data_IF_539864836204
#
_entry.id   IF_539864836204
#
_cell.length_a   1.000
_cell.length_b   1.000
_cell.length_c   1.000
_cell.angle_alpha   90.00
_cell.angle_beta   90.00
_cell.angle_gamma   90.00
#
_symmetry.space_group_name_H-M   'P 1'
#
loop_
_entity.id
_entity.type
_entity.pdbx_description
1 polymer ?
#
# COMPACT_ATOMS: atom_id res chain seq x y z
N UNK A 1 18.50 -20.87 36.18
CA UNK A 1 18.77 -20.81 35.09
C UNK A 1 17.83 -20.42 33.69
N UNK A 2 18.05 -19.62 33.04
CA UNK A 2 17.54 -18.97 31.82
C UNK A 2 17.54 -19.92 30.48
N UNK A 3 15.94 -20.23 30.51
CA UNK A 3 16.01 -21.38 29.46
C UNK A 3 16.84 -21.01 28.07
N UNK A 4 16.99 -21.97 27.25
CA UNK A 4 18.31 -21.41 25.78
C UNK A 4 17.57 -21.35 24.90
N UNK A 5 16.27 -21.17 25.11
CA UNK A 5 14.96 -20.18 23.85
C UNK A 5 15.29 -18.49 24.16
N UNK A 6 15.44 -18.59 25.48
CA UNK A 6 15.13 -16.81 25.73
C UNK A 6 16.75 -15.97 25.35
N UNK A 7 17.48 -17.14 25.60
CA UNK A 7 19.14 -16.44 25.11
C UNK A 7 18.98 -16.44 23.39
N UNK A 8 18.44 -17.27 22.70
CA UNK A 8 18.43 -17.46 21.57
C UNK A 8 17.32 -16.03 20.80
N UNK A 9 15.98 -16.05 22.02
CA UNK A 9 15.64 -14.62 21.26
C UNK A 9 16.39 -13.33 21.66
N UNK A 10 17.09 -13.45 22.57
CA UNK A 10 17.11 -12.31 23.50
C UNK A 10 18.78 -11.78 21.91
N UNK A 11 19.11 -12.63 21.50
CA UNK A 11 20.29 -12.56 20.08
C UNK A 11 19.77 -12.07 19.01
N UNK A 12 18.35 -12.40 18.97
CA UNK A 12 17.65 -12.20 17.52
C UNK A 12 17.06 -10.62 18.00
N UNK A 13 16.57 -10.32 18.56
CA UNK A 13 16.02 -9.40 19.27
C UNK A 13 17.22 -8.29 18.96
N UNK A 14 18.51 -8.84 19.43
CA UNK A 14 19.62 -8.00 19.43
C UNK A 14 19.96 -7.14 17.89
N UNK A 15 20.24 -8.27 17.03
CA UNK A 15 20.26 -8.25 15.42
C UNK A 15 19.51 -7.84 15.17
N UNK A 16 17.64 -7.95 15.29
CA UNK A 16 16.70 -6.76 14.78
C UNK A 16 16.86 -5.49 14.70
N UNK A 17 17.06 -5.44 16.09
CA UNK A 17 17.33 -3.95 16.68
C UNK A 17 18.36 -2.82 15.78
N UNK A 18 19.84 -3.61 16.21
CA UNK A 18 20.67 -3.30 14.78
C UNK A 18 20.50 -2.93 13.61
N UNK A 19 19.76 -3.78 13.18
CA UNK A 19 18.93 -3.57 11.65
C UNK A 19 18.55 -2.17 11.52
N UNK A 20 17.34 -2.38 12.24
CA UNK A 20 16.34 -1.27 12.51
C UNK A 20 16.98 0.26 12.61
N UNK A 21 18.31 0.46 13.22
CA UNK A 21 18.82 1.12 13.37
C UNK A 21 19.46 1.77 12.38
N UNK A 22 20.08 0.96 11.69
CA UNK A 22 20.83 1.21 10.16
C UNK A 22 19.67 1.44 8.63
N UNK A 23 18.52 0.70 9.40
CA UNK A 23 17.28 1.24 8.47
C UNK A 23 16.67 2.54 8.14
N UNK A 24 16.59 2.97 10.34
CA UNK A 24 16.10 3.57 10.32
C UNK A 24 16.87 5.34 10.20
N UNK A 25 18.43 5.61 9.55
CA UNK A 25 19.33 6.40 9.68
C UNK A 25 19.02 7.63 11.25
N UNK A 26 18.90 7.14 11.94
CA UNK A 26 18.43 7.60 13.65
C UNK A 26 19.19 8.56 13.73
N UNK A 27 20.71 8.46 13.48
CA UNK A 27 21.42 9.64 13.64
C UNK A 27 21.51 10.86 12.56
N UNK A 28 20.61 10.67 11.60
CA UNK A 28 20.05 12.02 10.87
C UNK A 28 18.79 12.24 10.91
N UNK A 29 17.69 11.36 11.31
CA UNK A 29 16.18 11.58 12.36
C UNK A 29 17.13 12.48 13.68
N UNK A 30 17.43 12.28 14.53
CA UNK A 30 18.25 13.20 15.61
C UNK A 30 18.56 14.53 15.61
N UNK A 31 19.61 14.52 14.26
CA UNK A 31 20.04 15.87 13.46
C UNK A 31 18.98 17.15 13.34
N UNK A 32 17.75 16.06 12.35
CA UNK A 32 16.39 16.62 12.02
C UNK A 32 15.94 17.21 13.23
N UNK A 33 15.54 16.34 14.08
CA UNK A 33 14.65 16.92 14.96
C UNK A 33 15.24 18.08 16.23
N UNK A 34 16.11 17.70 15.91
CA UNK A 34 17.22 19.52 17.05
C UNK A 34 17.14 20.71 16.10
N UNK A 35 17.13 20.38 14.25
CA UNK A 35 16.58 21.26 13.63
C UNK A 35 15.26 21.71 13.54
N UNK A 36 14.73 20.63 14.17
CA UNK A 36 13.07 21.67 13.76
C UNK A 36 13.09 22.31 14.90
N UNK A 37 13.20 21.79 16.16
CA UNK A 37 13.40 22.39 17.92
C UNK A 37 14.32 23.66 17.60
N UNK A 38 15.04 23.67 16.98
CA UNK A 38 15.66 25.42 16.58
C UNK A 38 14.28 26.30 15.58
N UNK A 39 14.13 25.48 14.70
CA UNK A 39 13.60 26.25 13.86
C UNK A 39 12.18 27.13 14.70
N UNK A 40 11.11 25.81 15.54
CA UNK A 40 10.46 26.23 16.54
C UNK A 40 10.41 27.44 17.40
N UNK A 41 11.68 27.45 18.04
CA UNK A 41 12.50 28.56 18.78
C UNK A 41 12.74 29.92 18.42
N UNK A 42 12.17 30.01 16.90
CA UNK A 42 12.40 31.20 16.48
C UNK A 42 10.99 32.34 16.81
N UNK A 43 11.22 33.94 16.52
CA UNK A 43 9.83 34.29 17.24
C UNK A 43 9.24 34.61 16.40
N UNK A 44 9.38 34.55 14.73
CA UNK A 44 8.68 34.49 13.61
C UNK A 44 7.80 33.25 13.18
N UNK A 45 7.68 31.93 14.12
CA UNK A 45 7.61 30.77 13.84
C UNK A 45 5.80 30.30 13.75
N UNK A 46 5.53 31.58 14.12
CA UNK A 46 3.61 31.49 14.26
C UNK A 46 3.19 32.40 13.88
N UNK A 47 4.41 33.30 12.66
CA UNK A 47 3.47 34.10 11.85
C UNK A 47 2.84 33.35 10.92
N UNK A 48 3.25 32.16 10.54
CA UNK A 48 2.20 31.65 9.47
C UNK A 48 1.87 30.41 9.95
N UNK A 49 0.45 29.80 10.18
CA UNK A 49 -0.03 28.53 11.47
C UNK A 49 0.15 27.70 10.37
N UNK A 50 -0.31 27.83 9.23
CA UNK A 50 -0.38 26.56 8.50
C UNK A 50 1.16 25.65 7.92
N UNK A 51 2.21 26.49 7.89
CA UNK A 51 3.16 26.03 8.13
C UNK A 51 3.82 25.42 9.34
N UNK A 52 3.45 26.28 10.40
CA UNK A 52 3.60 25.96 11.95
C UNK A 52 3.23 24.54 12.04
N UNK A 53 1.86 24.77 11.79
CA UNK A 53 1.04 23.18 11.91
C UNK A 53 1.83 21.72 10.94
N UNK A 54 2.29 21.86 10.14
CA UNK A 54 2.75 21.23 8.86
C UNK A 54 4.28 20.54 9.22
N UNK A 55 5.02 21.84 9.71
CA UNK A 55 6.36 21.33 10.28
C UNK A 55 6.18 20.47 11.44
N UNK A 56 4.60 20.86 12.73
CA UNK A 56 4.98 20.47 14.12
C UNK A 56 4.74 19.11 13.96
N UNK A 57 3.61 18.62 12.65
CA UNK A 57 2.92 17.04 12.00
C UNK A 57 4.39 16.32 11.67
N UNK A 58 5.07 17.12 10.86
CA UNK A 58 6.45 16.22 10.24
C UNK A 58 7.44 15.46 11.81
N UNK A 59 7.60 16.65 12.53
CA UNK A 59 8.54 16.57 13.62
C UNK A 59 7.75 15.80 14.63
N UNK A 60 6.27 15.53 14.68
CA UNK A 60 5.70 14.36 15.66
C UNK A 60 6.20 13.20 14.59
N UNK A 61 6.06 13.08 13.47
CA UNK A 61 6.24 11.96 12.86
C UNK A 61 7.48 11.12 13.03
N UNK A 62 8.64 12.06 13.03
CA UNK A 62 10.10 11.41 12.96
C UNK A 62 10.26 11.34 14.17
N UNK A 63 9.67 12.01 15.70
CA UNK A 63 10.02 11.73 16.67
C UNK A 63 9.72 10.84 17.30
N UNK A 64 8.29 9.98 16.96
CA UNK A 64 7.64 9.19 17.57
C UNK A 64 8.37 7.63 17.11
N UNK A 65 8.72 8.10 15.29
CA UNK A 65 9.84 6.64 15.52
C UNK A 65 11.13 6.38 16.24
N UNK A 66 11.97 7.24 16.20
CA UNK A 66 13.04 7.86 17.62
C UNK A 66 12.81 6.96 18.50
N UNK A 67 11.59 7.64 19.32
CA UNK A 67 11.26 7.64 20.71
C UNK A 67 10.62 6.02 20.50
N UNK A 68 10.17 5.35 19.93
CA UNK A 68 9.71 4.19 20.07
C UNK A 68 10.83 2.80 19.64
N UNK A 69 11.86 3.28 19.03
CA UNK A 69 12.84 2.95 18.58
C UNK A 69 13.53 2.72 20.19
N UNK A 70 14.18 4.04 20.48
CA UNK A 70 14.47 4.06 21.97
C UNK A 70 14.16 3.34 23.27
N UNK A 71 12.89 3.20 23.13
CA UNK A 71 12.22 2.70 24.64
C UNK A 71 11.93 1.18 24.16
N UNK A 72 12.23 0.57 22.51
CA UNK A 72 12.33 -0.86 22.52
C UNK A 72 13.79 -1.38 22.63
N UNK A 73 15.05 -0.63 22.53
CA UNK A 73 16.18 -0.82 22.73
C UNK A 73 16.67 -0.64 24.43
N UNK A 74 16.03 0.14 25.00
CA UNK A 74 16.13 0.62 26.65
C UNK A 74 15.55 -0.66 27.45
N UNK A 75 14.44 -1.18 26.58
CA UNK A 75 13.35 -2.81 27.45
C UNK A 75 14.60 -3.72 26.64
N UNK A 76 15.26 -3.65 26.01
CA UNK A 76 16.10 -4.89 25.67
C UNK A 76 17.54 -5.43 26.38
N UNK A 77 17.95 -4.08 26.45
CA UNK A 77 19.41 -3.70 27.57
C UNK A 77 18.94 -4.30 28.67
N UNK A 78 17.66 -3.93 29.41
CA UNK A 78 17.11 -4.03 31.09
C UNK A 78 16.87 -5.62 30.80
N UNK A 79 16.00 -6.25 29.45
CA UNK A 79 16.24 -7.84 29.74
C UNK A 79 17.36 -8.69 29.50
N UNK A 80 18.45 -8.03 28.83
CA UNK A 80 19.82 -8.77 28.73
C UNK A 80 20.46 -8.75 30.05
N UNK A 81 20.19 -7.05 31.09
CA UNK A 81 20.58 -7.26 32.10
C UNK A 81 20.44 -8.01 33.08
N UNK A 82 18.92 -8.12 33.20
CA UNK A 82 18.26 -9.30 34.16
C UNK A 82 18.27 -10.84 33.82
N UNK A 83 18.45 -10.57 32.67
CA UNK A 83 19.08 -12.62 31.68
C UNK A 83 20.70 -12.59 32.96
N UNK A 84 21.17 -11.96 32.78
CA UNK A 84 22.70 -12.29 33.20
C UNK A 84 22.63 -12.04 35.04
N UNK A 85 21.99 -11.24 35.89
CA UNK A 85 21.98 -11.42 36.97
C UNK A 85 20.86 -12.62 37.69
N UNK A 86 20.04 -13.29 36.69
CA UNK A 86 19.02 -14.18 36.75
C UNK A 86 20.27 -15.82 36.75
N UNK A 87 21.10 -15.57 35.99
CA UNK A 87 22.32 -16.68 35.52
C UNK A 87 23.13 -16.94 36.67
N UNK A 88 23.65 -15.81 37.71
CA UNK A 88 24.45 -15.42 38.67
C UNK A 88 24.17 -16.08 39.71
N UNK A 89 22.71 -15.34 39.96
CA UNK A 89 22.11 -16.00 41.31
C UNK A 89 21.07 -17.33 40.82
N UNK A 90 20.89 -18.01 39.88
CA UNK A 90 19.81 -18.99 39.86
C UNK A 90 18.90 -19.27 40.42
N UNK A 91 17.91 -17.93 39.99
CA UNK A 91 17.06 -17.75 40.64
C UNK A 91 15.37 -17.95 39.46
N UNK A 92 15.14 -18.79 39.33
CA UNK A 92 14.26 -19.56 38.94
C UNK A 92 12.89 -19.08 38.62
N UNK A 93 12.45 -18.00 39.58
CA UNK A 93 11.18 -17.31 39.39
C UNK A 93 11.59 -16.29 38.79
N UNK A 94 12.88 -15.53 39.02
CA UNK A 94 13.00 -14.29 38.00
C UNK A 94 13.60 -14.81 36.67
N UNK A 95 13.64 -16.12 36.04
CA UNK A 95 14.01 -16.58 34.78
C UNK A 95 12.88 -16.83 34.20
N UNK A 96 11.58 -17.07 34.81
CA UNK A 96 10.56 -17.01 34.23
C UNK A 96 9.69 -16.13 33.76
N UNK A 97 9.65 -14.52 34.65
CA UNK A 97 9.76 -13.18 34.42
C UNK A 97 10.28 -12.63 33.32
N UNK A 98 11.61 -13.06 33.48
CA UNK A 98 11.85 -12.40 32.36
C UNK A 98 11.82 -13.21 30.89
N UNK A 99 11.75 -14.42 30.84
CA UNK A 99 11.07 -15.37 29.69
C UNK A 99 9.94 -14.50 29.26
N UNK A 100 8.80 -14.18 30.19
CA UNK A 100 7.68 -13.36 29.81
C UNK A 100 7.82 -12.35 29.21
N UNK A 101 8.95 -11.54 29.83
CA UNK A 101 9.75 -10.10 29.23
C UNK A 101 10.38 -10.19 28.08
N UNK A 102 10.87 -10.55 27.28
CA UNK A 102 11.55 -11.37 25.98
C UNK A 102 10.45 -11.35 25.11
N UNK A 103 9.67 -11.99 25.60
CA UNK A 103 8.10 -12.50 24.57
C UNK A 103 7.40 -11.37 24.59
N UNK A 104 6.74 -10.25 25.24
CA UNK A 104 6.71 -9.35 25.08
C UNK A 104 7.57 -8.02 24.43
N UNK A 105 8.68 -8.48 24.35
CA UNK A 105 9.53 -7.43 23.48
C UNK A 105 9.74 -7.96 22.20
N UNK A 106 9.69 -9.16 21.87
CA UNK A 106 9.99 -9.84 20.78
C UNK A 106 8.62 -9.30 19.60
N UNK A 107 7.18 -9.50 20.45
CA UNK A 107 6.51 -9.03 19.60
C UNK A 107 6.28 -7.53 19.53
N UNK A 108 6.66 -6.81 20.23
CA UNK A 108 6.70 -4.87 20.16
C UNK A 108 7.80 -5.08 19.08
N UNK A 109 8.78 -5.85 19.07
CA UNK A 109 9.90 -5.28 17.67
C UNK A 109 9.56 -5.86 16.65
N UNK A 110 8.71 -6.81 16.71
CA UNK A 110 7.61 -7.22 15.15
C UNK A 110 6.87 -6.55 14.57
N UNK A 111 5.78 -5.91 15.57
CA UNK A 111 4.65 -4.82 15.37
C UNK A 111 5.38 -3.27 14.65
N UNK A 112 7.21 -2.85 15.35
CA UNK A 112 7.38 -1.73 15.11
C UNK A 112 8.35 -2.10 13.30
N UNK A 113 9.00 -3.20 13.52
CA UNK A 113 8.96 -3.49 11.87
C UNK A 113 8.36 -3.39 11.26
N UNK A 114 6.95 -3.82 11.36
CA UNK A 114 5.91 -3.68 10.42
C UNK A 114 5.53 -2.75 10.38
N UNK A 115 5.25 -1.85 11.47
CA UNK A 115 4.95 -0.62 10.86
C UNK A 115 5.82 0.27 9.90
N UNK A 116 7.39 -0.05 10.18
CA UNK A 116 8.20 0.69 9.27
C UNK A 116 8.21 0.57 7.87
N UNK A 117 7.56 -1.09 7.69
CA UNK A 117 7.58 -1.72 6.46
C UNK A 117 6.29 -1.35 5.78
N UNK A 118 5.52 -0.78 6.51
CA UNK A 118 4.44 -0.29 5.91
C UNK A 118 3.88 0.74 6.35
N UNK A 119 4.73 1.93 5.47
CA UNK A 119 4.38 3.11 6.09
C UNK A 119 3.88 4.36 4.77
N UNK A 120 3.55 4.05 3.33
CA UNK A 120 3.32 4.19 2.45
C UNK A 120 2.07 4.48 2.60
N UNK A 121 1.69 5.73 1.89
CA UNK A 121 0.69 6.18 2.10
C UNK A 121 -0.96 5.33 1.54
N UNK A 122 -0.98 4.18 1.06
CA UNK A 122 -2.09 3.41 0.93
C UNK A 122 -1.84 1.64 1.58
N UNK A 123 -0.39 1.81 2.03
CA UNK A 123 -0.28 0.69 2.46
C UNK A 123 -1.36 0.27 3.95
N UNK A 124 -2.54 1.15 4.32
CA UNK A 124 -3.56 0.49 5.58
C UNK A 124 -4.60 0.40 4.99
N UNK A 125 -4.67 0.79 3.73
CA UNK A 125 -5.77 -0.11 2.94
C UNK A 125 -6.09 -1.00 2.29
N UNK A 126 -7.75 -1.36 1.64
CA UNK A 126 -7.87 -2.56 1.09
C UNK A 126 -7.14 -2.92 0.08
N UNK A 127 -7.13 -3.99 -0.49
CA UNK A 127 -5.99 -4.37 -1.79
C UNK A 127 -7.63 -5.05 -2.63
N UNK A 128 -7.47 -4.46 -4.07
CA UNK A 128 -8.28 -5.19 -4.80
C UNK A 128 -6.90 -6.06 -5.79
N UNK A 129 -7.10 -6.86 -5.74
CA UNK A 129 -6.63 -8.17 -6.04
C UNK A 129 -6.76 -8.81 -7.91
N UNK A 130 -6.29 -8.98 -8.60
CA UNK A 130 -6.81 -8.89 -10.24
C UNK A 130 -5.41 -10.32 -10.83
N UNK A 131 -6.33 -10.77 -11.59
CA UNK A 131 -5.41 -12.42 -11.85
C UNK A 131 -5.87 -12.56 -13.36
N UNK A 132 -4.53 -12.54 -14.33
CA UNK A 132 -5.10 -12.51 -15.60
C UNK A 132 -3.79 -13.59 -16.28
N UNK A 133 -4.39 -14.83 -16.49
CA UNK A 133 -3.68 -16.07 -17.27
C UNK A 133 -3.06 -15.05 -18.55
N UNK A 134 -1.85 -16.03 -18.70
CA UNK A 134 -1.13 -15.50 -19.96
C UNK A 134 -1.13 -16.71 -21.04
N UNK A 135 -0.06 -16.61 -21.77
CA UNK A 135 0.22 -17.85 -22.28
C UNK A 135 0.47 -19.07 -22.01
N UNK A 136 -0.38 -20.12 -22.48
CA UNK A 136 -0.52 -21.74 -21.79
C UNK A 136 -1.65 -21.95 -22.41
N UNK A 137 -2.84 -21.31 -22.62
CA UNK A 137 -4.56 -21.71 -22.86
C UNK A 137 -4.82 -22.38 -21.42
N UNK A 138 -5.41 -23.47 -21.37
CA UNK A 138 -6.13 -24.14 -20.05
C UNK A 138 -5.14 -24.40 -19.09
N UNK A 139 -4.03 -24.68 -19.50
CA UNK A 139 -3.13 -25.14 -18.08
C UNK A 139 -2.87 -23.69 -17.46
N UNK A 140 -2.56 -21.66 -18.45
CA UNK A 140 -2.76 -20.93 -17.80
C UNK A 140 -3.75 -20.63 -17.14
N UNK A 141 -4.68 -20.92 -17.42
CA UNK A 141 -6.08 -20.47 -17.09
C UNK A 141 -6.29 -21.59 -15.97
N UNK A 142 -6.09 -22.69 -15.23
CA UNK A 142 -6.11 -23.62 -14.04
C UNK A 142 -4.97 -22.76 -12.89
N UNK A 143 -3.78 -22.64 -13.65
CA UNK A 143 -2.92 -21.92 -12.82
C UNK A 143 -3.26 -20.86 -12.04
N UNK A 144 -4.21 -19.95 -12.74
CA UNK A 144 -5.03 -18.72 -12.60
C UNK A 144 -6.10 -19.10 -11.27
N UNK A 145 -6.37 -20.03 -11.65
CA UNK A 145 -7.78 -20.33 -10.37
C UNK A 145 -6.68 -21.07 -8.72
N UNK A 146 -5.54 -21.82 -9.23
CA UNK A 146 -4.93 -21.75 -8.59
C UNK A 146 -4.28 -21.26 -7.35
N UNK A 147 -3.76 -19.98 -8.49
CA UNK A 147 -3.10 -18.81 -7.72
C UNK A 147 -4.63 -17.86 -6.65
N UNK A 148 -5.92 -17.98 -7.17
CA UNK A 148 -6.67 -17.44 -6.36
C UNK A 148 -7.27 -18.00 -5.51
N UNK A 149 -6.69 -19.15 -5.11
CA UNK A 149 -7.14 -20.22 -3.92
C UNK A 149 -6.03 -19.98 -2.83
N UNK A 150 -4.99 -19.46 -3.37
CA UNK A 150 -3.75 -19.67 -2.40
C UNK A 150 -4.09 -18.21 -2.12
N UNK A 151 -3.85 -17.37 -2.61
CA UNK A 151 -4.32 -15.68 -1.86
C UNK A 151 -5.27 -15.60 -0.88
N UNK A 152 -6.53 -16.78 -1.27
CA UNK A 152 -7.96 -16.26 -0.51
C UNK A 152 -7.39 -17.38 0.63
N UNK A 153 -6.85 -18.42 1.01
CA UNK A 153 -6.09 -18.93 1.71
C UNK A 153 -5.48 -18.18 3.00
N UNK A 154 -4.84 -17.44 1.75
CA UNK A 154 -3.44 -16.84 2.83
C UNK A 154 -4.52 -15.42 3.58
N UNK A 155 -5.47 -14.72 2.53
CA UNK A 155 -6.29 -13.47 3.14
C UNK A 155 -6.92 -14.45 4.59
N UNK A 156 -7.59 -15.52 4.27
CA UNK A 156 -8.64 -16.26 5.65
C UNK A 156 -8.03 -16.47 6.70
N UNK A 157 -6.50 -16.31 6.60
CA UNK A 157 -5.49 -16.92 8.01
C UNK A 157 -4.86 -15.58 8.59
N UNK A 158 -5.46 -14.49 8.06
CA UNK A 158 -4.82 -13.54 8.31
C UNK A 158 -6.15 -12.67 8.84
N UNK A 159 -7.01 -13.24 8.66
CA UNK A 159 -8.54 -12.85 9.19
C UNK A 159 -9.45 -11.80 8.08
N UNK A 160 -8.45 -11.62 6.96
CA UNK A 160 -8.73 -10.40 5.78
C UNK A 160 -10.10 -11.19 5.29
N UNK A 161 -11.05 -10.57 5.08
CA UNK A 161 -12.76 -10.73 4.29
C UNK A 161 -12.18 -10.60 2.84
N UNK A 162 -12.14 -11.90 1.96
CA UNK A 162 -12.73 -11.53 0.42
C UNK A 162 -13.69 -11.63 0.19
N UNK A 163 -13.88 -11.10 -1.26
CA UNK A 163 -14.89 -10.94 -2.07
C UNK A 163 -14.85 -10.88 -3.35
N UNK A 164 -15.31 -11.58 -3.89
CA UNK A 164 -15.10 -11.77 -5.30
C UNK A 164 -16.13 -10.77 -6.40
N UNK A 165 -15.68 -9.70 -7.07
CA UNK A 165 -15.80 -8.54 -7.65
C UNK A 165 -16.09 -8.65 -8.99
N UNK A 166 -15.22 -9.94 -9.91
CA UNK A 166 -15.75 -10.20 -10.93
C UNK A 166 -14.95 -11.13 -11.19
N UNK A 167 -15.64 -12.55 -12.18
CA UNK A 167 -15.38 -13.65 -12.30
C UNK A 167 -15.45 -14.27 -14.06
N UNK A 168 -14.48 -14.50 -14.67
CA UNK A 168 -14.60 -15.24 -15.72
C UNK A 168 -13.96 -16.68 -15.91
N UNK A 169 -14.77 -17.51 -15.76
CA UNK A 169 -14.61 -18.96 -15.83
C UNK A 169 -14.04 -19.17 -17.03
N UNK A 170 -12.56 -20.22 -17.28
CA UNK A 170 -12.07 -20.61 -18.31
C UNK A 170 -13.15 -21.67 -19.33
N UNK A 171 -12.82 -21.63 -20.34
CA UNK A 171 -13.73 -22.48 -21.17
C UNK A 171 -13.67 -23.93 -20.80
N UNK A 172 -12.80 -24.57 -20.69
CA UNK A 172 -12.51 -26.42 -20.08
C UNK A 172 -12.20 -25.86 -18.64
N UNK A 173 -11.38 -25.48 -18.48
CA UNK A 173 -11.12 -25.75 -16.34
C UNK A 173 -10.25 -23.76 -16.30
N UNK A 174 -10.44 -23.59 -14.86
CA UNK A 174 -9.75 -22.54 -14.24
C UNK A 174 -10.53 -21.15 -14.69
N UNK A 175 -9.46 -20.34 -14.74
CA UNK A 175 -10.17 -18.90 -15.14
C UNK A 175 -9.61 -18.25 -16.21
N UNK A 176 -10.32 -17.48 -16.69
CA UNK A 176 -9.83 -16.39 -17.68
C UNK A 176 -9.55 -14.60 -17.42
N UNK A 177 -10.37 -14.46 -15.91
CA UNK A 177 -9.40 -13.64 -15.18
C UNK A 177 -10.79 -13.91 -13.91
N UNK A 178 -9.96 -13.16 -13.22
CA UNK A 178 -10.68 -12.90 -11.53
C UNK A 178 -10.10 -11.67 -11.12
N UNK A 179 -11.05 -10.73 -10.53
CA UNK A 179 -11.10 -9.74 -9.67
C UNK A 179 -11.12 -10.12 -7.88
N UNK A 180 -10.59 -9.63 -6.88
CA UNK A 180 -10.83 -9.94 -5.71
C UNK A 180 -10.90 -8.59 -4.85
N UNK A 181 -11.52 -8.04 -4.28
CA UNK A 181 -11.37 -6.98 -2.88
C UNK A 181 -10.79 -7.94 -1.81
N UNK A 182 -9.83 -7.63 -1.09
CA UNK A 182 -9.25 -8.45 -0.03
C UNK A 182 -9.42 -7.39 1.03
N UNK A 183 -10.65 -7.20 1.99
CA UNK A 183 -10.10 -5.89 2.71
C UNK A 183 -9.87 -6.83 4.53
N UNK A 184 -9.11 -5.84 4.68
CA UNK A 184 -8.49 -5.89 6.07
C UNK A 184 -7.46 -4.49 6.35
N UNK A 185 -6.74 -4.84 7.12
CA UNK A 185 -5.63 -3.69 7.71
C UNK A 185 -4.60 -3.97 7.26
N UNK A 186 -3.91 -2.90 6.19
CA UNK A 186 -2.74 -3.22 5.49
C UNK A 186 -2.74 -4.02 4.50
N UNK A 187 -3.85 -4.67 4.06
CA UNK A 187 -4.01 -5.67 2.87
C UNK A 187 -3.61 -5.24 1.50
N UNK A 188 -3.50 -3.82 1.08
CA UNK A 188 -2.98 -3.49 0.07
C UNK A 188 -0.97 -3.90 0.67
N UNK A 189 -0.79 -2.95 1.97
CA UNK A 189 0.83 -2.74 1.96
C UNK A 189 1.01 -4.01 1.82
N UNK A 190 0.50 -5.28 2.22
CA UNK A 190 1.16 -7.15 2.14
C UNK A 190 0.92 -7.27 0.82
N UNK A 191 0.11 -7.31 -0.05
CA UNK A 191 -0.55 -7.58 -1.27
C UNK A 191 0.41 -6.96 -2.30
N UNK A 192 0.59 -5.93 -2.29
CA UNK A 192 1.66 -5.25 -2.62
C UNK A 192 2.88 -5.89 -3.63
N UNK A 193 3.44 -6.43 -2.78
CA UNK A 193 4.50 -7.25 -2.80
C UNK A 193 4.29 -8.59 -3.91
N UNK A 194 3.46 -9.01 -3.79
CA UNK A 194 2.68 -10.02 -5.00
C UNK A 194 2.21 -9.68 -6.55
N UNK A 195 2.51 -8.06 -6.83
CA UNK A 195 2.14 -7.95 -7.99
C UNK A 195 3.45 -8.06 -8.96
N UNK A 196 2.95 -9.02 -9.84
CA UNK A 196 4.11 -9.36 -11.14
C UNK A 196 4.01 -10.77 -11.60
N UNK A 197 4.66 -11.12 -12.44
CA UNK A 197 4.08 -12.74 -12.88
C UNK A 197 4.54 -13.87 -12.57
N UNK A 198 3.61 -14.62 -12.03
CA UNK A 198 3.47 -16.05 -11.58
C UNK A 198 3.99 -17.29 -12.66
N UNK A 199 5.04 -17.64 -12.25
CA UNK A 199 5.68 -18.81 -13.18
C UNK A 199 5.50 -20.20 -12.33
N UNK A 200 4.54 -21.11 -13.27
CA UNK A 200 4.34 -22.56 -13.23
C UNK A 200 5.28 -23.57 -13.90
N UNK A 201 5.63 -24.60 -13.50
CA UNK A 201 6.69 -25.04 -13.95
C UNK A 201 5.70 -26.68 -13.54
N UNK A 202 5.43 -27.28 -14.19
CA UNK A 202 4.52 -28.63 -13.92
C UNK A 202 4.25 -29.58 -14.95
N UNK A 203 3.99 -31.01 -15.03
CA UNK A 203 3.45 -32.05 -15.52
C UNK A 203 1.89 -31.66 -15.69
N UNK A 204 1.72 -31.57 -17.00
CA UNK A 204 0.09 -30.92 -17.24
C UNK A 204 -0.75 -31.89 -17.62
N UNK A 205 -2.26 -32.10 -16.55
CA UNK A 205 -2.86 -32.42 -16.31
C UNK A 205 -4.21 -32.89 -17.37
N UNK A 206 -3.89 -31.69 -18.13
CA UNK A 206 -4.79 -31.18 -19.49
C UNK A 206 -3.90 -31.83 -20.76
N UNK A 207 -2.72 -32.92 -20.42
CA UNK A 207 -1.80 -32.88 -21.68
C UNK A 207 -1.74 -34.70 -21.56
N UNK A 208 -2.63 -34.82 -22.53
CA UNK A 208 -2.40 -36.87 -22.55
C UNK A 208 -0.69 -37.58 -22.26
N UNK A 209 0.01 -36.67 -22.76
CA UNK A 209 1.20 -37.10 -23.08
C UNK A 209 2.38 -36.91 -21.87
N UNK A 210 1.80 -36.39 -20.52
CA UNK A 210 2.43 -36.29 -19.63
C UNK A 210 3.46 -34.82 -19.68
N UNK A 211 3.91 -34.46 -20.36
CA UNK A 211 4.88 -33.35 -20.47
C UNK A 211 4.90 -32.30 -19.77
N UNK A 212 6.28 -31.76 -19.32
CA UNK A 212 5.87 -30.53 -18.56
C UNK A 212 5.50 -29.61 -19.47
N UNK A 213 4.65 -28.67 -18.52
CA UNK A 213 4.27 -27.22 -19.55
C UNK A 213 4.82 -26.12 -18.49
N UNK A 214 5.03 -24.74 -19.08
CA UNK A 214 5.48 -23.81 -18.36
C UNK A 214 4.01 -23.32 -18.55
N UNK A 215 3.77 -22.45 -17.61
CA UNK A 215 2.13 -21.24 -17.89
C UNK A 215 2.73 -20.04 -16.80
N UNK A 216 1.87 -18.92 -17.12
CA UNK A 216 2.11 -17.52 -16.57
C UNK A 216 0.78 -16.83 -16.24
N UNK A 217 1.04 -16.37 -15.03
CA UNK A 217 -0.59 -15.34 -14.73
C UNK A 217 0.25 -14.27 -14.09
N UNK A 218 -0.24 -13.08 -14.88
CA UNK A 218 -0.04 -11.73 -13.65
C UNK A 218 -1.15 -11.52 -12.83
N UNK A 219 -0.32 -11.30 -11.80
CA UNK A 219 -1.51 -10.59 -10.35
C UNK A 219 -0.89 -8.74 -10.92
N UNK A 220 -1.79 -8.10 -10.81
CA UNK A 220 -1.91 -6.77 -10.39
C UNK A 220 -2.48 -6.40 -8.60
N UNK A 221 -2.58 -5.64 -8.14
CA UNK A 221 -2.54 -5.41 -6.84
C UNK A 221 -2.59 -3.83 -7.24
N UNK A 222 -3.93 -2.87 -6.63
CA UNK A 222 -4.58 -1.86 -6.53
C UNK A 222 -4.58 -1.53 -5.10
N UNK A 223 -4.50 -0.48 -4.56
CA UNK A 223 -5.47 0.13 -3.22
C UNK A 223 -7.14 0.09 -3.84
N UNK A 224 -8.17 -0.19 -2.89
CA UNK A 224 -9.46 -0.04 -2.96
C UNK A 224 -9.26 1.74 -2.40
N UNK A 225 -9.47 2.65 -3.23
CA UNK A 225 -9.79 3.77 -3.12
C UNK A 225 -11.33 4.28 -2.97
N UNK A 226 -11.81 4.86 -1.79
CA UNK A 226 -12.74 4.74 -1.73
C UNK A 226 -13.56 6.40 -2.92
N UNK A 227 -14.38 6.07 -3.64
CA UNK A 227 -15.14 6.76 -4.72
C UNK A 227 -15.64 7.74 -4.80
N UNK A 228 -16.30 8.45 -3.02
CA UNK A 228 -16.59 9.06 -2.78
C UNK A 228 -15.91 10.62 -2.76
N UNK A 229 -16.09 10.95 -4.13
CA UNK A 229 -15.36 12.35 -4.67
C UNK A 229 -16.34 13.52 -3.61
N UNK A 230 -15.61 14.03 -2.53
CA UNK A 230 -16.43 15.03 -2.13
C UNK A 230 -15.57 16.61 -2.96
N UNK A 231 -16.64 17.32 -3.66
CA UNK A 231 -16.15 18.99 -4.05
C UNK A 231 -17.12 19.74 -2.90
N UNK A 232 -15.94 19.78 -2.39
CA UNK A 232 -15.76 21.34 -1.57
C UNK A 232 -15.39 22.31 -2.61
N UNK A 233 -16.59 23.40 -3.46
CA UNK A 233 -16.53 24.60 -3.92
C UNK A 233 -16.91 25.54 -2.78
N UNK A 234 -15.52 26.90 -2.15
CA UNK A 234 -15.85 27.42 -1.46
C UNK A 234 -16.08 28.46 -2.50
N UNK A 235 -17.25 29.28 -1.96
CA UNK A 235 -17.51 30.91 -2.54
C UNK A 235 -16.50 31.60 -3.15
N UNK A 236 -15.10 31.92 -1.83
CA UNK A 236 -14.33 32.72 -2.10
C UNK A 236 -13.10 32.24 -3.10
N UNK A 237 -13.38 31.01 -3.90
CA UNK A 237 -12.75 30.23 -4.64
C UNK A 237 -13.41 30.37 -6.38
N UNK A 238 -14.26 30.99 -6.26
CA UNK A 238 -14.80 31.36 -6.99
C UNK A 238 -14.88 32.93 -7.57
N UNK A 239 -14.71 33.13 -8.93
CA UNK A 239 -15.18 34.78 -9.78
C UNK A 239 -16.21 34.26 -10.65
N UNK A 240 -16.77 35.52 -10.22
CA UNK A 240 -18.29 35.12 -10.68
C UNK A 240 -18.06 36.30 -11.61
N UNK A 241 -18.28 36.77 -13.19
CA UNK A 241 -17.97 37.83 -14.37
C UNK A 241 -19.75 37.60 -14.75
N UNK A 242 -20.49 39.43 -14.90
CA UNK A 242 -21.65 39.15 -15.92
C UNK A 242 -21.17 39.90 -16.64
N UNK A 243 -21.83 39.57 -18.11
CA UNK A 243 -21.82 40.11 -19.85
C UNK A 243 -23.09 39.79 -20.59
N UNK A 244 -23.19 40.55 -21.40
CA UNK A 244 -23.82 40.73 -22.55
C UNK A 244 -23.85 39.76 -23.44
N UNK A 245 -24.97 39.06 -23.39
CA UNK A 245 -25.11 37.52 -24.17
C UNK A 245 -24.62 38.10 -25.62
N UNK A 246 -24.15 37.32 -26.92
CA UNK A 246 -23.88 37.79 -28.04
C UNK A 246 -25.15 37.04 -28.69
N UNK A 247 -25.54 37.39 -29.11
CA UNK A 247 -26.28 36.31 -30.33
C UNK A 247 -27.75 36.69 -31.35
N UNK A 248 -27.73 36.23 -31.74
CA UNK A 248 -29.29 36.27 -33.30
C UNK A 248 -30.74 36.33 -31.80
N UNK A 249 -30.49 37.51 -31.57
CA UNK A 249 -31.90 37.62 -30.80
C UNK A 249 -32.64 38.89 -30.51
N UNK A 250 -33.69 39.31 -30.59
CA UNK A 250 -34.23 40.76 -30.27
C UNK A 250 -33.61 41.86 -29.08
N UNK A 251 -33.96 43.12 -29.12
CA UNK A 251 -33.33 43.50 -28.22
C UNK A 251 -32.91 43.87 -27.38
N UNK A 252 -34.13 42.91 -26.57
CA UNK A 252 -33.98 42.74 -24.72
C UNK A 252 -32.57 41.53 -24.48
N UNK A 253 -32.28 41.18 -25.55
CA UNK A 253 -30.43 40.44 -25.27
C UNK A 253 -29.47 40.90 -25.38
N UNK A 254 -29.62 42.00 -26.15
CA UNK A 254 -28.78 43.39 -26.10
C UNK A 254 -28.11 44.07 -24.87
N UNK A 255 -29.46 44.36 -24.17
CA UNK A 255 -29.17 45.57 -23.53
C UNK A 255 -29.02 44.86 -21.91
N UNK A 256 -29.38 43.71 -21.58
CA UNK A 256 -29.29 43.26 -20.14
C UNK A 256 -28.25 42.39 -20.00
N UNK A 257 -27.35 42.34 -19.21
CA UNK A 257 -26.35 41.85 -18.63
C UNK A 257 -26.58 40.19 -17.85
N UNK A 258 -27.29 39.45 -18.90
CA UNK A 258 -27.61 37.82 -18.20
C UNK A 258 -26.70 36.98 -18.41
N UNK A 259 -25.79 37.00 -19.63
CA UNK A 259 -24.67 35.68 -18.95
C UNK A 259 -23.74 35.86 -18.06
N UNK A 260 -23.38 34.66 -17.30
CA UNK A 260 -23.03 34.22 -16.79
C UNK A 260 -21.47 33.50 -16.49
N UNK A 261 -20.02 33.91 -16.42
CA UNK A 261 -19.15 33.02 -16.92
C UNK A 261 -18.81 33.03 -14.87
N UNK A 262 -17.70 31.68 -14.87
CA UNK A 262 -17.92 31.20 -13.35
C UNK A 262 -16.59 31.07 -13.99
N UNK A 263 -15.07 31.24 -13.05
CA UNK A 263 -14.08 30.46 -13.12
C UNK A 263 -13.62 30.06 -11.57
N UNK A 264 -13.04 29.27 -11.18
CA UNK A 264 -12.97 28.53 -10.51
C UNK A 264 -11.64 28.54 -10.35
N UNK A 265 -10.98 29.86 -9.49
CA UNK A 265 -9.30 29.97 -9.28
C UNK A 265 -8.49 29.32 -9.40
N UNK A 266 -8.74 27.91 -8.19
CA UNK A 266 -7.63 27.09 -7.62
C UNK A 266 -7.11 26.20 -8.78
N UNK A 267 -8.12 25.37 -9.50
CA UNK A 267 -8.15 24.40 -10.58
C UNK A 267 -8.54 25.32 -12.42
N UNK A 268 -8.41 26.38 -12.48
CA UNK A 268 -8.46 27.63 -13.60
C UNK A 268 -9.68 27.26 -14.82
N UNK A 269 -10.84 26.16 -13.95
CA UNK A 269 -11.87 25.86 -15.10
C UNK A 269 -12.67 27.27 -15.51
N UNK A 270 -12.74 27.41 -16.53
CA UNK A 270 -14.10 28.01 -16.96
C UNK A 270 -15.27 27.94 -17.41
N UNK A 271 -16.87 28.38 -17.27
CA UNK A 271 -18.10 28.13 -17.57
C UNK A 271 -18.31 29.29 -17.68
N UNK A 272 -18.86 29.01 -18.86
CA UNK A 272 -20.02 30.15 -19.05
C UNK A 272 -21.65 29.59 -19.60
N UNK A 273 -22.51 30.41 -18.89
CA UNK A 273 -23.98 30.37 -19.47
C UNK A 273 -24.50 32.12 -19.95
N UNK A 274 -25.42 31.51 -21.18
CA UNK A 274 -26.14 32.36 -21.62
C UNK A 274 -27.80 32.36 -22.16
N UNK A 275 -27.91 30.51 -21.86
CA UNK A 275 -28.95 30.11 -22.72
C UNK A 275 -30.62 30.61 -22.06
N UNK A 276 -30.42 31.14 -20.55
CA UNK A 276 -31.89 32.08 -20.40
C UNK A 276 -31.49 33.74 -20.41
N UNK A 277 -32.72 34.11 -20.15
CA UNK A 277 -33.34 35.37 -20.15
C UNK A 277 -32.83 35.92 -18.83
N UNK A 278 -32.82 35.43 -17.37
CA UNK A 278 -32.52 35.59 -16.09
C UNK A 278 -31.11 35.28 -15.90
N UNK A 279 -30.43 36.03 -15.46
CA UNK A 279 -29.39 35.63 -14.56
C UNK A 279 -29.07 34.78 -13.89
N UNK A 280 -29.93 35.07 -12.65
CA UNK A 280 -30.19 34.20 -11.55
C UNK A 280 -30.00 32.60 -12.17
N UNK A 281 -30.77 32.21 -13.35
CA UNK A 281 -31.01 31.04 -13.35
C UNK A 281 -29.57 30.55 -14.29
N UNK A 282 -28.90 31.29 -15.48
CA UNK A 282 -27.75 31.42 -15.48
C UNK A 282 -26.60 30.88 -14.92
N UNK A 283 -26.75 31.47 -13.40
CA UNK A 283 -25.82 31.62 -12.35
C UNK A 283 -25.74 29.83 -11.90
N UNK A 284 -27.20 29.46 -11.75
CA UNK A 284 -27.13 28.01 -10.88
C UNK A 284 -26.86 27.13 -12.28
N UNK A 285 -27.29 27.10 -13.43
CA UNK A 285 -26.64 26.22 -14.28
C UNK A 285 -25.16 25.89 -14.46
N UNK A 286 -25.10 27.29 -14.90
CA UNK A 286 -23.08 27.64 -14.72
C UNK A 286 -22.61 27.22 -13.64
N UNK A 287 -22.97 26.99 -12.07
CA UNK A 287 -22.76 26.66 -10.96
C UNK A 287 -22.87 24.89 -11.16
N UNK A 288 -24.09 24.29 -11.79
CA UNK A 288 -24.33 23.11 -11.83
C UNK A 288 -23.11 22.59 -12.95
N UNK A 289 -23.27 23.07 -14.07
CA UNK A 289 -21.87 22.88 -15.03
C UNK A 289 -20.40 22.73 -14.66
N UNK A 290 -20.30 23.20 -13.86
CA UNK A 290 -18.81 23.55 -12.97
C UNK A 290 -18.82 22.59 -11.69
N UNK A 291 -19.55 22.00 -11.35
CA UNK A 291 -19.27 20.93 -10.47
C UNK A 291 -19.65 19.60 -11.19
N UNK A 292 -19.89 19.71 -12.48
CA UNK A 292 -19.60 18.14 -13.38
C UNK A 292 -18.53 18.58 -13.71
N UNK A 293 -17.69 19.23 -14.02
CA UNK A 293 -16.12 19.68 -14.89
C UNK A 293 -15.55 19.35 -13.87
N UNK A 294 -15.57 20.11 -12.49
CA UNK A 294 -14.73 19.43 -11.41
C UNK A 294 -14.56 18.11 -11.28
N UNK A 295 -15.59 17.51 -10.98
CA UNK A 295 -15.93 16.39 -10.69
C UNK A 295 -15.16 14.91 -11.96
N UNK A 296 -15.30 15.71 -13.08
CA UNK A 296 -15.10 14.72 -14.26
C UNK A 296 -13.16 14.69 -14.04
N UNK A 297 -12.58 15.90 -13.81
CA UNK A 297 -11.63 16.30 -13.48
C UNK A 297 -11.24 15.63 -12.44
N UNK A 298 -11.42 15.25 -10.94
CA UNK A 298 -11.10 14.92 -10.00
C UNK A 298 -11.11 13.17 -10.50
N UNK A 299 -12.40 12.84 -11.21
CA UNK A 299 -11.86 11.16 -11.33
C UNK A 299 -11.10 10.89 -12.23
N UNK A 300 -10.69 11.82 -12.99
CA UNK A 300 -9.89 12.23 -14.18
C UNK A 300 -8.21 12.40 -13.11
N UNK A 301 -7.65 13.33 -12.70
CA UNK A 301 -6.42 12.70 -11.51
C UNK A 301 -6.62 11.94 -10.89
N UNK A 302 -7.61 10.99 -10.32
CA UNK A 302 -7.41 9.76 -9.72
C UNK A 302 -7.22 8.47 -10.24
N UNK A 303 -7.74 8.84 -11.64
CA UNK A 303 -7.20 7.43 -12.59
C UNK A 303 -5.73 7.93 -12.94
N UNK A 304 -5.34 8.91 -13.07
CA UNK A 304 -3.75 8.99 -13.30
C UNK A 304 -2.88 8.65 -12.00
N UNK A 305 -3.73 9.00 -11.16
CA UNK A 305 -2.86 8.83 -9.46
C UNK A 305 -2.57 6.94 -9.96
N UNK A 306 -3.53 6.14 -9.73
CA UNK A 306 -4.27 5.09 -9.88
C UNK A 306 -3.09 3.95 -10.75
N UNK A 307 -2.73 4.88 -12.11
CA UNK A 307 -2.08 4.53 -13.37
C UNK A 307 -0.70 4.66 -12.99
N UNK A 308 -0.25 5.72 -12.21
CA UNK A 308 1.25 6.07 -11.39
C UNK A 308 1.52 5.00 -10.51
N UNK A 309 0.52 4.37 -9.87
CA UNK A 309 0.65 3.54 -8.49
C UNK A 309 0.81 2.11 -9.15
N UNK A 310 -0.10 1.97 -10.32
CA UNK A 310 -0.41 0.78 -11.24
C UNK A 310 1.40 0.62 -12.00
N UNK A 311 2.27 2.25 -12.24
CA UNK A 311 3.28 1.80 -12.87
C UNK A 311 2.98 0.84 -14.40
N UNK A 312 4.32 0.65 -14.88
CA UNK A 312 4.63 0.16 -16.05
C UNK A 312 4.21 -1.69 -15.52
N UNK A 313 3.10 -1.89 -16.66
CA UNK A 313 2.22 -3.55 -16.64
C UNK A 313 3.54 -4.07 -17.55
N UNK A 314 4.66 -4.81 -16.75
CA UNK A 314 5.64 -6.16 -16.85
C UNK A 314 4.69 -6.91 -18.13
N UNK A 315 5.41 -6.95 -19.39
CA UNK A 315 4.76 -7.90 -20.24
C UNK A 315 4.40 -9.82 -19.97
N UNK A 316 3.66 -10.23 -20.18
CA UNK A 316 3.29 -11.38 -19.50
C UNK A 316 4.19 -12.40 -20.34
N UNK A 317 5.41 -12.49 -19.92
CA UNK A 317 6.35 -12.86 -21.02
C UNK A 317 7.69 -13.70 -19.79
N UNK A 318 8.48 -14.51 -20.92
CA UNK A 318 9.82 -15.02 -20.27
C UNK A 318 10.89 -13.82 -19.61
N UNK A 319 11.20 -13.49 -18.55
CA UNK A 319 12.21 -12.56 -18.17
C UNK A 319 11.70 -11.76 -16.61
N UNK A 320 10.27 -11.41 -17.31
CA UNK A 320 9.38 -10.56 -16.38
C UNK A 320 8.48 -11.09 -14.72
N UNK A 321 9.06 -12.23 -14.44
CA UNK A 321 8.65 -13.31 -13.35
C UNK A 321 9.52 -12.81 -12.26
N UNK A 322 7.92 -12.72 -11.12
CA UNK A 322 8.61 -12.25 -9.85
C UNK A 322 9.09 -13.80 -8.86
N UNK A 323 7.91 -14.48 -9.00
CA UNK A 323 8.22 -15.63 -8.35
C UNK A 323 7.93 -17.34 -9.45
N UNK A 324 8.40 -18.28 -9.20
CA UNK A 324 8.73 -19.27 -10.06
C UNK A 324 8.43 -20.58 -8.72
N UNK A 325 7.08 -21.56 -9.10
CA UNK A 325 6.42 -22.68 -8.65
C UNK A 325 7.08 -23.76 -9.38
N UNK A 326 7.72 -24.35 -9.06
CA UNK A 326 8.17 -25.86 -9.36
C UNK A 326 7.64 -26.67 -8.96
N UNK A 327 6.92 -27.85 -9.42
CA UNK A 327 5.96 -28.75 -9.29
C UNK A 327 7.24 -30.00 -9.61
N UNK A 328 7.45 -30.20 -10.68
CA UNK A 328 8.39 -31.22 -11.15
C UNK A 328 9.67 -30.35 -12.02
N UNK A 329 10.87 -31.98 -12.06
CA UNK A 329 11.09 -32.43 -10.98
C UNK A 329 11.26 -32.52 -9.84
N UNK A 330 11.33 -31.56 -9.11
CA UNK A 330 11.47 -30.47 -7.77
C UNK A 330 10.59 -29.58 -7.45
N UNK A 331 10.29 -30.16 -6.35
CA UNK A 331 9.46 -29.03 -5.75
C UNK A 331 10.15 -27.91 -5.07
N UNK A 332 10.08 -26.90 -5.39
CA UNK A 332 10.64 -25.35 -5.22
C UNK A 332 9.33 -24.43 -5.87
N UNK A 333 9.33 -23.33 -4.46
CA UNK A 333 9.08 -21.50 -5.24
C UNK A 333 10.00 -21.04 -4.28
N UNK A 334 10.45 -19.90 -5.50
CA UNK A 334 11.57 -18.90 -5.12
C UNK A 334 10.95 -17.42 -5.66
N UNK A 335 11.23 -16.82 -5.37
CA UNK A 335 11.27 -15.16 -5.66
C UNK A 335 12.28 -14.83 -6.24
N UNK A 336 12.72 -14.16 -7.09
CA UNK A 336 13.71 -13.85 -8.02
C UNK A 336 14.08 -12.67 -7.16
N UNK A 337 13.07 -11.85 -6.93
CA UNK A 337 13.11 -10.38 -6.41
C UNK A 337 14.38 -10.44 -5.39
N UNK A 338 13.88 -11.51 -4.00
CA UNK A 338 14.49 -11.68 -2.37
C UNK A 338 15.53 -12.84 -2.52
N UNK A 339 15.33 -13.99 -3.57
CA UNK A 339 16.09 -15.23 -3.38
C UNK A 339 15.78 -16.01 -2.06
N UNK A 340 14.37 -15.71 -2.09
CA UNK A 340 13.86 -16.37 -0.82
C UNK A 340 13.21 -17.50 -1.51
N UNK A 341 13.60 -18.79 -0.77
CA UNK A 341 13.06 -20.38 -1.76
C UNK A 341 12.33 -21.24 -0.37
N UNK A 342 11.35 -22.02 -1.13
CA UNK A 342 11.10 -22.70 -0.13
C UNK A 342 10.91 -24.44 -0.83
N UNK A 343 11.26 -25.01 -0.44
CA UNK A 343 11.05 -26.98 -1.03
C UNK A 343 8.88 -26.86 -1.10
N UNK A 344 8.99 -26.46 0.48
CA UNK A 344 7.35 -27.12 0.60
C UNK A 344 6.06 -26.18 0.14
N UNK A 345 5.64 -26.67 -1.46
CA UNK A 345 5.21 -26.07 -2.35
C UNK A 345 3.79 -26.16 -2.05
N UNK A 346 3.81 -27.98 -1.16
CA UNK A 346 2.14 -27.72 -0.49
C UNK A 346 1.79 -26.46 0.07
N UNK A 347 2.52 -26.02 1.42
CA UNK A 347 2.39 -25.24 2.37
C UNK A 347 1.99 -23.52 1.50
N UNK A 348 2.43 -23.58 0.52
CA UNK A 348 2.64 -21.89 -0.10
C UNK A 348 1.22 -22.19 -1.23
N UNK A 349 1.47 -23.31 -1.63
CA UNK A 349 -0.43 -23.02 -2.21
C UNK A 349 -1.59 -23.09 -1.38
N UNK A 350 -1.61 -23.42 -0.12
CA UNK A 350 -2.49 -23.03 0.56
C UNK A 350 -2.11 -22.03 1.66
N UNK A 351 -1.87 -20.87 1.06
CA UNK A 351 -1.38 -19.76 1.84
C UNK A 351 -0.35 -19.30 2.86
N UNK A 352 0.20 -20.64 2.52
CA UNK A 352 2.02 -19.42 3.56
C UNK A 352 2.84 -18.86 2.57
N UNK A 353 2.39 -17.57 2.09
CA UNK A 353 3.47 -16.10 1.76
C UNK A 353 3.96 -15.28 2.32
N UNK A 354 3.75 -15.42 3.69
CA UNK A 354 4.52 -14.57 4.73
C UNK A 354 6.24 -13.84 4.46
N UNK A 355 6.48 -15.48 4.43
CA UNK A 355 8.27 -15.78 4.14
C UNK A 355 8.91 -14.73 3.07
N UNK A 356 7.65 -15.02 1.47
CA UNK A 356 7.92 -14.27 0.58
C UNK A 356 7.57 -12.54 0.76
N UNK A 357 6.10 -12.24 0.74
CA UNK A 357 6.12 -10.91 1.37
C UNK A 357 6.62 -10.30 2.30
N UNK A 358 6.95 -11.02 3.21
CA UNK A 358 8.67 -9.93 4.24
C UNK A 358 9.68 -9.73 3.65
N UNK A 359 10.51 -10.81 2.84
CA UNK A 359 11.82 -10.83 1.92
C UNK A 359 11.41 -9.93 1.49
N UNK A 360 10.51 -9.29 0.87
CA UNK A 360 10.03 -8.38 -0.68
C UNK A 360 10.09 -7.07 0.23
N UNK A 361 9.13 -6.91 0.82
CA UNK A 361 8.92 -5.34 2.13
C UNK A 361 10.29 -5.37 2.74
N UNK A 362 11.37 -6.02 3.12
CA UNK A 362 12.82 -5.68 4.03
C UNK A 362 13.47 -5.39 3.13
N UNK A 363 13.48 -6.12 1.28
CA UNK A 363 14.20 -5.41 0.66
C UNK A 363 14.03 -4.06 -0.41
N UNK A 364 13.05 -3.88 -0.17
CA UNK A 364 12.53 -1.98 -0.38
C UNK A 364 13.15 -1.06 0.67
N UNK A 365 13.24 -1.18 2.16
CA UNK A 365 13.93 -0.55 3.21
C UNK A 365 15.44 -0.08 2.60
N UNK A 366 16.23 -1.23 2.30
CA UNK A 366 17.66 -1.09 2.06
C UNK A 366 17.83 -0.73 0.52
N UNK A 367 16.75 -0.25 -0.31
CA UNK A 367 17.04 0.39 -1.65
C UNK A 367 16.73 2.13 -1.41
N UNK A 368 16.17 2.55 -0.48
CA UNK A 368 16.49 4.19 -0.22
C UNK A 368 17.06 4.52 0.70
N UNK A 369 18.51 3.70 0.86
CA UNK A 369 19.44 4.04 1.57
C UNK A 369 20.67 4.51 0.90
N UNK A 370 20.68 3.86 -0.78
CA UNK A 370 21.84 3.62 -1.28
C UNK A 370 21.50 5.25 -2.46
#
# INVERSE_FOLDING_TARGET
MIDPSVKQDLREIGKKLTNLRGSLDLDLKQEMIENFEVKMSAPDFWDDNDKAQSLIAELNGVKGSVDQYTKLQQDYDDAVMMAELADEEGDDDLAVEIGNSVTAIVRKVEEFELQLLLNQPYDKMNAILELHPGAGGTESQDWGQMLMRMYTRWAEKRGFKVEVLDYLAGDEAGIKSVTLSIKGHNAYGYLKAEKGVHRLVRISPFDSSGRRHTSFVSCDVVPEIDDTIELDIRTEDLKIDTYRASGAGGQHINTTDSAVRITHLPTGVVVTCQNERSQIKNRERAMTMLRSKLYERKIEEQKQHLDEIRGEQSEIAWGSQIRSYVFHPYSMVKDHRTSVETGNTGAVMDGDLDGFIDGYLRSQIKVETD
#
